data_IF_621613409166
#
_entry.id   IF_621613409166
#
_cell.length_a   1.000
_cell.length_b   1.000
_cell.length_c   1.000
_cell.angle_alpha   90.00
_cell.angle_beta   90.00
_cell.angle_gamma   90.00
#
_symmetry.space_group_name_H-M   'P 1'
#
loop_
_entity.id
_entity.type
_entity.pdbx_description
1 polymer ?
#
# COMPACT_ATOMS: atom_id res chain seq x y z
N UNK A 1 -51.12 -6.36 7.75
CA UNK A 1 -49.88 -5.04 8.32
C UNK A 1 -48.61 -5.65 8.80
N UNK A 2 -47.98 -5.51 7.19
CA UNK A 2 -46.55 -6.09 7.30
C UNK A 2 -45.77 -5.84 8.51
N UNK A 3 -45.53 -6.49 9.33
CA UNK A 3 -44.29 -6.18 10.17
C UNK A 3 -42.97 -5.66 9.34
N UNK A 4 -42.92 -4.59 9.59
CA UNK A 4 -41.65 -3.74 9.26
C UNK A 4 -40.97 -3.92 10.40
N UNK A 5 -40.04 -5.51 10.75
CA UNK A 5 -38.88 -5.02 11.39
C UNK A 5 -37.66 -4.16 10.97
N UNK A 6 -37.92 -3.11 11.45
CA UNK A 6 -36.76 -2.22 11.15
C UNK A 6 -35.85 -3.22 11.93
N UNK A 7 -34.91 -3.18 10.76
CA UNK A 7 -33.53 -3.77 10.49
C UNK A 7 -32.56 -3.09 11.52
N UNK A 8 -32.81 -3.30 12.79
CA UNK A 8 -31.84 -2.40 13.84
C UNK A 8 -30.31 -2.11 13.02
N UNK A 9 -29.72 -1.05 12.81
CA UNK A 9 -28.50 -0.76 12.40
C UNK A 9 -27.79 -1.64 13.41
N UNK A 10 -26.71 -2.46 13.04
CA UNK A 10 -25.40 -2.65 13.86
C UNK A 10 -24.58 -1.83 14.03
N UNK A 11 -23.98 -1.92 14.83
CA UNK A 11 -22.56 -1.16 15.71
C UNK A 11 -21.78 -1.08 14.58
N UNK A 12 -21.58 -1.92 13.92
CA UNK A 12 -20.46 -2.00 12.92
C UNK A 12 -20.52 -1.46 11.50
N UNK A 13 -22.17 -1.50 11.19
CA UNK A 13 -22.70 -0.54 10.36
C UNK A 13 -22.51 0.67 10.60
N UNK A 14 -23.17 1.07 11.61
CA UNK A 14 -23.15 2.48 12.56
C UNK A 14 -21.76 3.45 12.29
N UNK A 15 -20.90 2.41 13.06
CA UNK A 15 -19.30 2.92 12.93
C UNK A 15 -18.70 3.18 11.99
N UNK A 16 -18.99 2.06 10.57
CA UNK A 16 -18.62 2.92 9.50
C UNK A 16 -19.15 3.81 8.17
N UNK A 17 -20.40 4.04 8.85
CA UNK A 17 -21.10 5.12 8.10
C UNK A 17 -21.12 6.52 9.01
N UNK A 18 -19.78 6.50 10.12
CA UNK A 18 -19.38 7.62 10.83
C UNK A 18 -18.78 8.29 9.78
N UNK A 19 -18.54 10.26 9.64
CA UNK A 19 -18.24 11.03 8.85
C UNK A 19 -17.10 10.53 9.67
N UNK A 20 -15.67 10.60 8.56
CA UNK A 20 -14.05 10.17 8.82
C UNK A 20 -13.76 8.72 8.68
N UNK A 21 -14.77 7.97 8.88
CA UNK A 21 -14.72 6.28 8.67
C UNK A 21 -14.72 5.40 7.42
N UNK A 22 -15.04 6.23 6.16
CA UNK A 22 -15.07 6.05 5.03
C UNK A 22 -13.88 4.91 4.58
N UNK A 23 -13.00 4.99 5.09
CA UNK A 23 -11.64 4.01 4.84
C UNK A 23 -12.28 2.59 5.13
N UNK A 24 -12.77 2.46 6.39
CA UNK A 24 -13.42 1.26 7.04
C UNK A 24 -13.97 0.41 6.23
N UNK A 25 -14.14 -1.12 6.18
CA UNK A 25 -14.62 -1.86 5.59
C UNK A 25 -15.24 -2.89 7.17
N UNK A 26 -16.76 -3.12 6.67
CA UNK A 26 -17.38 -4.05 8.02
C UNK A 26 -16.80 -5.29 7.45
N UNK A 27 -16.61 -5.48 9.03
CA UNK A 27 -15.95 -7.02 9.46
C UNK A 27 -16.78 -7.86 9.93
N UNK A 28 -17.08 -9.12 8.88
CA UNK A 28 -18.08 -10.06 9.48
C UNK A 28 -17.76 -10.10 10.95
N UNK A 29 -19.31 -10.64 11.54
CA UNK A 29 -19.30 -10.83 12.92
C UNK A 29 -18.63 -12.26 13.44
N UNK A 30 -18.72 -13.12 12.45
CA UNK A 30 -18.30 -14.42 12.40
C UNK A 30 -16.92 -14.43 12.71
N UNK A 31 -16.06 -13.44 11.76
CA UNK A 31 -14.62 -13.31 12.12
C UNK A 31 -13.98 -12.57 13.16
N UNK A 32 -14.79 -11.64 14.01
CA UNK A 32 -14.64 -11.06 15.14
C UNK A 32 -14.94 -12.26 16.03
N UNK A 33 -16.10 -13.10 16.30
CA UNK A 33 -16.39 -13.93 17.18
C UNK A 33 -15.19 -15.23 17.53
N UNK A 34 -14.36 -15.67 16.57
CA UNK A 34 -13.08 -16.35 16.38
C UNK A 34 -12.49 -15.78 17.31
N UNK A 35 -12.28 -16.25 18.55
CA UNK A 35 -10.90 -15.45 19.71
C UNK A 35 -9.56 -15.89 19.07
N UNK A 36 -9.53 -17.33 18.10
CA UNK A 36 -8.19 -16.77 17.42
C UNK A 36 -7.45 -15.42 16.75
N UNK A 37 -8.66 -15.26 16.13
CA UNK A 37 -8.37 -13.93 14.90
C UNK A 37 -7.78 -12.71 16.35
N UNK A 38 -8.61 -12.67 17.69
CA UNK A 38 -8.42 -11.70 18.32
C UNK A 38 -6.99 -11.59 19.37
N UNK A 39 -6.31 -13.04 19.23
CA UNK A 39 -5.39 -13.36 19.75
C UNK A 39 -4.39 -12.01 20.38
N UNK A 40 -3.78 -11.84 21.59
CA UNK A 40 -2.90 -10.54 21.82
C UNK A 40 -3.54 -9.08 21.75
N UNK A 41 -4.78 -9.10 21.55
CA UNK A 41 -5.10 -7.66 21.54
C UNK A 41 -5.86 -7.60 22.98
N UNK A 42 -6.42 -8.33 24.25
CA UNK A 42 -6.74 -8.25 25.03
C UNK A 42 -5.96 -7.87 26.23
N UNK A 43 -4.43 -7.73 25.95
CA UNK A 43 -3.22 -7.22 27.03
C UNK A 43 -3.49 -5.79 26.21
N UNK A 44 -3.93 -5.56 25.24
CA UNK A 44 -3.45 -4.00 24.87
C UNK A 44 -4.63 -3.06 24.76
N UNK A 45 -6.02 -3.74 24.71
CA UNK A 45 -7.26 -2.84 24.59
C UNK A 45 -8.01 -2.53 26.17
N UNK A 46 -7.64 -1.48 26.65
CA UNK A 46 -8.89 -1.46 28.09
C UNK A 46 -9.92 -1.86 28.05
N UNK A 47 -10.49 -2.50 28.75
CA UNK A 47 -12.38 -2.99 28.91
C UNK A 47 -12.30 -3.76 27.92
N UNK A 48 -11.38 -4.79 27.20
CA UNK A 48 -11.36 -5.46 25.95
C UNK A 48 -13.03 -6.26 25.83
N UNK A 49 -13.46 -7.06 26.85
CA UNK A 49 -14.90 -8.03 26.71
C UNK A 49 -15.67 -7.26 26.65
N UNK A 50 -15.96 -5.62 27.81
CA UNK A 50 -17.13 -4.85 27.28
C UNK A 50 -17.01 -3.92 25.68
N UNK A 51 -15.63 -3.70 24.97
CA UNK A 51 -15.66 -3.23 23.66
C UNK A 51 -15.72 -4.21 22.54
N UNK A 52 -15.68 -5.99 23.34
CA UNK A 52 -16.32 -6.55 21.92
C UNK A 52 -17.61 -7.18 22.18
N UNK A 53 -18.39 -6.51 23.42
CA UNK A 53 -20.12 -6.75 23.50
C UNK A 53 -20.57 -5.85 22.87
N UNK A 54 -19.92 -4.39 23.14
CA UNK A 54 -20.90 -3.32 21.95
C UNK A 54 -20.44 -3.61 20.89
N UNK A 55 -19.38 -4.29 20.00
CA UNK A 55 -18.85 -4.01 18.81
C UNK A 55 -20.08 -5.53 18.08
N UNK A 56 -19.99 -6.69 19.20
CA UNK A 56 -20.91 -8.13 18.45
C UNK A 56 -22.35 -7.38 19.18
N UNK A 57 -23.13 -6.32 19.22
CA UNK A 57 -24.43 -5.50 19.65
C UNK A 57 -24.89 -6.69 20.94
N UNK A 58 -24.17 -7.17 21.55
CA UNK A 58 -24.28 -8.06 23.18
C UNK A 58 -25.21 -6.91 24.47
N UNK A 59 -24.79 -5.46 24.13
CA UNK A 59 -25.64 -4.29 24.95
C UNK A 59 -26.56 -3.55 24.56
N UNK A 60 -27.15 -3.32 25.23
CA UNK A 60 -28.60 -2.73 25.18
C UNK A 60 -28.03 -0.86 25.09
N UNK A 61 -26.88 -1.02 24.62
CA UNK A 61 -26.16 0.81 24.96
C UNK A 61 -26.53 1.13 23.48
N UNK A 62 -27.16 2.58 23.19
CA UNK A 62 -27.73 2.88 21.76
C UNK A 62 -26.76 3.94 21.26
N UNK A 63 -26.37 3.58 19.95
CA UNK A 63 -25.74 4.15 19.15
C UNK A 63 -25.38 5.78 19.07
N UNK A 64 -24.66 6.46 19.72
CA UNK A 64 -24.19 7.45 20.08
C UNK A 64 -23.78 8.22 21.15
N UNK A 65 -23.39 9.10 20.98
CA UNK A 65 -22.06 9.98 22.33
C UNK A 65 -21.45 8.81 23.38
N UNK A 66 -22.54 8.27 23.73
CA UNK A 66 -22.64 7.37 24.45
C UNK A 66 -21.41 6.06 24.32
N UNK A 67 -20.95 6.04 23.52
CA UNK A 67 -20.34 4.72 22.91
C UNK A 67 -18.79 4.64 23.37
N UNK A 68 -18.21 3.75 24.04
CA UNK A 68 -17.06 4.23 25.05
C UNK A 68 -16.05 4.26 23.63
N UNK A 69 -14.79 5.05 23.32
CA UNK A 69 -13.68 4.98 22.63
C UNK A 69 -13.43 3.73 22.48
N UNK A 70 -13.11 3.10 23.33
CA UNK A 70 -12.50 1.54 23.55
C UNK A 70 -12.60 0.55 22.60
N UNK A 71 -14.24 0.78 22.50
CA UNK A 71 -15.17 -0.19 21.11
C UNK A 71 -14.71 0.19 19.57
N UNK A 72 -14.14 1.62 19.52
CA UNK A 72 -13.50 1.70 17.85
C UNK A 72 -12.09 1.48 18.06
N UNK A 73 -11.70 1.76 19.26
CA UNK A 73 -10.38 1.37 19.57
C UNK A 73 -9.80 -0.08 18.98
N UNK A 74 -10.81 -0.69 19.73
CA UNK A 74 -10.11 -2.58 19.49
C UNK A 74 -11.02 -2.66 17.95
N UNK A 75 -11.98 -1.98 17.74
CA UNK A 75 -12.48 -2.26 15.95
C UNK A 75 -11.23 -2.00 15.09
N UNK A 76 -10.52 -1.22 15.44
CA UNK A 76 -9.83 -0.55 14.45
C UNK A 76 -8.18 -1.63 14.61
N UNK A 77 -7.92 -1.99 15.48
CA UNK A 77 -7.23 -2.95 15.23
C UNK A 77 -7.26 -4.51 14.95
N UNK A 78 -9.00 -4.90 15.01
CA UNK A 78 -9.50 -6.15 14.55
C UNK A 78 -9.37 -5.99 12.65
N UNK A 79 -9.93 -4.66 12.50
CA UNK A 79 -10.09 -4.12 10.98
C UNK A 79 -8.33 -4.46 10.28
N UNK A 80 -7.77 -4.22 11.07
CA UNK A 80 -6.04 -3.71 10.89
C UNK A 80 -5.96 -5.51 10.53
N UNK A 81 -6.21 -6.41 10.93
CA UNK A 81 -5.87 -8.02 10.66
C UNK A 81 -6.88 -8.21 9.70
N UNK A 82 -7.82 -8.11 9.96
CA UNK A 82 -9.54 -8.47 8.81
C UNK A 82 -8.94 -8.56 7.45
N UNK A 83 -8.78 -7.03 7.30
CA UNK A 83 -8.16 -6.33 5.50
C UNK A 83 -7.20 -7.05 5.33
N UNK A 84 -6.08 -8.01 6.13
CA UNK A 84 -5.24 -9.13 5.34
C UNK A 84 -5.60 -10.37 5.06
N UNK A 85 -7.03 -10.85 5.53
CA UNK A 85 -7.12 -11.93 5.04
C UNK A 85 -7.99 -11.91 3.47
N UNK A 86 -7.90 -12.94 2.61
CA UNK A 86 -8.84 -13.21 1.31
C UNK A 86 -9.86 -12.21 0.96
N UNK A 87 -10.94 -12.77 2.06
CA UNK A 87 -12.63 -12.09 2.55
C UNK A 87 -12.35 -10.14 2.84
N UNK A 88 -11.32 -9.68 3.68
CA UNK A 88 -10.98 -8.55 4.12
C UNK A 88 -10.07 -8.06 2.49
N UNK A 89 -9.33 -8.21 1.92
CA UNK A 89 -8.80 -8.06 0.54
C UNK A 89 -10.22 -7.71 -0.19
N UNK A 90 -11.05 -8.98 -0.24
CA UNK A 90 -11.75 -8.82 -1.68
C UNK A 90 -13.22 -7.34 -1.18
N UNK A 91 -13.27 -7.06 -0.19
CA UNK A 91 -14.49 -6.13 0.58
C UNK A 91 -13.35 -4.32 0.79
N UNK A 92 -12.16 -4.41 0.60
CA UNK A 92 -11.22 -3.59 0.21
C UNK A 92 -11.24 -3.41 -1.41
N UNK A 93 -11.05 -4.31 -2.27
CA UNK A 93 -10.94 -4.14 -3.40
C UNK A 93 -12.38 -3.46 -4.04
N UNK A 94 -13.89 -3.78 -3.10
CA UNK A 94 -14.88 -3.32 -3.58
C UNK A 94 -14.82 -1.47 -3.96
N UNK A 95 -14.71 -0.97 -2.30
CA UNK A 95 -14.34 0.13 -1.87
C UNK A 95 -13.27 1.02 -3.03
N UNK A 96 -12.22 0.36 -3.07
CA UNK A 96 -11.18 0.54 -4.21
C UNK A 96 -11.50 0.90 -5.07
N UNK A 97 -12.62 0.25 -5.87
CA UNK A 97 -12.96 0.31 -7.19
C UNK A 97 -14.20 1.84 -7.37
N UNK A 98 -15.02 1.55 -6.23
CA UNK A 98 -16.13 2.69 -5.96
C UNK A 98 -15.52 4.13 -5.74
N UNK A 99 -14.08 4.14 -5.48
CA UNK A 99 -13.38 5.29 -5.15
C UNK A 99 -13.31 5.57 -3.54
N UNK A 100 -13.40 5.22 -2.77
CA UNK A 100 -13.94 5.76 -1.09
C UNK A 100 -12.50 6.38 -0.62
N UNK A 101 -11.22 5.56 -1.02
CA UNK A 101 -10.58 5.70 -0.31
C UNK A 101 -9.42 7.14 -0.84
N UNK A 102 -10.41 7.99 -1.95
CA UNK A 102 -9.88 8.90 -2.45
C UNK A 102 -9.10 8.48 -3.83
N UNK A 103 -8.14 9.90 -4.13
CA UNK A 103 -6.93 9.93 -5.11
C UNK A 103 -6.19 10.66 -4.40
N UNK A 104 -4.89 9.97 -5.54
CA UNK A 104 -3.38 10.66 -4.89
C UNK A 104 -3.64 12.54 -5.47
N UNK A 105 -2.92 12.73 -4.52
CA UNK A 105 -2.69 14.38 -4.37
C UNK A 105 -1.62 14.97 -5.71
N UNK A 106 -0.89 13.84 -5.69
CA UNK A 106 0.11 14.50 -6.72
C UNK A 106 -0.34 15.00 -8.16
N UNK A 107 -0.18 15.82 -8.94
CA UNK A 107 -0.42 16.21 -9.77
C UNK A 107 -0.46 15.49 -11.35
N UNK A 108 0.97 14.83 -11.11
CA UNK A 108 0.99 14.44 -12.45
C UNK A 108 0.99 12.43 -12.19
N UNK A 109 -0.06 12.01 -10.70
CA UNK A 109 -0.91 11.00 -10.77
C UNK A 109 -1.99 10.71 -11.62
N UNK A 110 -2.37 12.11 -12.09
CA UNK A 110 -3.80 12.26 -12.72
C UNK A 110 -4.66 11.31 -12.10
N UNK A 111 -4.69 12.00 -10.81
CA UNK A 111 -6.41 10.96 -9.94
C UNK A 111 -6.62 9.75 -9.82
N UNK A 112 -4.83 8.86 -9.92
CA UNK A 112 -4.61 7.56 -9.53
C UNK A 112 -5.44 7.33 -8.19
N UNK A 113 -6.41 6.53 -7.84
CA UNK A 113 -7.26 6.05 -7.21
C UNK A 113 -6.03 5.26 -5.80
N UNK A 114 -6.48 5.86 -4.19
CA UNK A 114 -4.91 5.36 -3.38
C UNK A 114 -5.80 4.13 -2.67
N UNK A 115 -5.33 4.08 -1.82
CA UNK A 115 -5.47 2.95 -0.70
C UNK A 115 -4.88 3.50 0.85
N UNK A 116 -5.78 2.95 1.85
CA UNK A 116 -5.27 3.91 3.37
C UNK A 116 -4.07 2.95 3.28
N UNK A 117 -3.50 3.26 4.87
CA UNK A 117 -2.19 2.73 5.01
C UNK A 117 -1.66 3.38 6.51
N UNK A 118 -0.78 2.23 7.45
CA UNK A 118 0.08 2.65 8.43
C UNK A 118 0.94 2.95 8.22
N UNK A 119 1.80 3.87 8.74
CA UNK A 119 3.20 3.91 9.17
C UNK A 119 3.97 2.96 9.99
N UNK A 120 3.35 2.64 11.21
CA UNK A 120 3.97 1.56 11.85
C UNK A 120 1.93 0.57 12.53
N UNK A 121 2.53 -0.38 12.70
CA UNK A 121 1.54 -1.33 13.61
C UNK A 121 1.09 -1.63 14.45
N UNK A 122 1.87 -0.50 15.41
CA UNK A 122 1.50 -0.29 16.80
C UNK A 122 1.04 1.07 16.87
N UNK A 123 -0.21 0.62 17.79
CA UNK A 123 -1.19 1.72 18.10
C UNK A 123 -0.78 2.79 18.64
N UNK A 124 -1.36 4.15 18.64
CA UNK A 124 -1.35 5.95 18.80
C UNK A 124 0.06 6.25 18.55
N UNK A 125 0.84 5.64 17.57
CA UNK A 125 2.34 5.89 17.09
C UNK A 125 1.92 7.05 15.89
N UNK A 126 1.08 6.74 14.98
CA UNK A 126 1.20 7.89 13.54
C UNK A 126 -0.55 7.41 13.53
N UNK A 127 -0.82 8.80 12.93
CA UNK A 127 -1.92 8.58 11.88
C UNK A 127 -2.35 7.70 10.77
N UNK A 128 -3.48 7.58 10.00
CA UNK A 128 -3.29 7.07 8.74
C UNK A 128 -2.97 7.76 7.84
N UNK A 129 -2.33 7.33 6.68
CA UNK A 129 -1.61 7.42 5.50
C UNK A 129 -2.85 6.47 4.43
N UNK A 130 -2.35 7.70 2.80
CA UNK A 130 -2.47 7.16 1.73
C UNK A 130 -1.49 6.62 1.00
N UNK A 131 -1.69 5.55 0.40
CA UNK A 131 -0.80 5.46 -0.35
C UNK A 131 -1.37 4.73 -2.03
N UNK A 132 -0.51 5.70 -2.60
CA UNK A 132 -0.61 5.58 -4.21
C UNK A 132 0.41 4.84 -4.43
N UNK A 133 -0.58 3.66 -5.31
CA UNK A 133 0.26 2.43 -6.34
C UNK A 133 1.00 3.02 -7.59
N UNK A 134 0.62 4.21 -8.56
CA UNK A 134 0.99 5.02 -9.06
C UNK A 134 2.63 5.28 -8.89
N UNK A 135 2.67 6.62 -7.87
CA UNK A 135 4.25 7.38 -7.16
C UNK A 135 4.74 6.13 -6.08
N UNK A 136 4.00 5.43 -5.73
CA UNK A 136 4.64 4.49 -4.80
C UNK A 136 5.04 5.54 -3.33
N UNK A 137 4.09 6.07 -2.83
CA UNK A 137 4.59 7.16 -1.96
C UNK A 137 3.58 7.37 -0.95
N UNK A 138 3.40 7.55 0.17
CA UNK A 138 2.35 7.85 1.26
C UNK A 138 2.17 9.24 1.65
N UNK A 139 0.62 9.72 1.77
CA UNK A 139 0.25 10.73 1.61
C UNK A 139 -0.81 10.96 2.93
N UNK A 140 -0.83 12.24 3.35
CA UNK A 140 -1.76 12.82 4.45
C UNK A 140 -3.76 12.51 3.98
N UNK A 141 -4.79 11.70 4.44
CA UNK A 141 -5.70 12.19 3.96
C UNK A 141 -6.27 13.93 3.74
N UNK A 142 -7.26 14.23 3.30
CA UNK A 142 -7.97 15.30 3.34
C UNK A 142 -7.76 15.93 5.05
N UNK A 143 -7.74 16.88 5.05
CA UNK A 143 -8.25 17.11 6.81
C UNK A 143 -9.47 17.83 7.28
N UNK A 144 -10.43 17.19 7.43
CA UNK A 144 -11.48 18.03 7.90
C UNK A 144 -11.47 18.59 9.45
N UNK A 145 -11.94 20.01 8.92
CA UNK A 145 -11.40 20.82 10.83
C UNK A 145 -12.31 19.77 11.93
N UNK A 146 -13.18 19.30 11.75
CA UNK A 146 -13.95 18.19 12.65
C UNK A 146 -14.18 17.04 13.20
N UNK A 147 -13.42 16.58 12.03
CA UNK A 147 -13.09 15.09 12.17
C UNK A 147 -11.62 15.04 12.43
N UNK A 148 -11.38 13.81 13.84
CA UNK A 148 -10.23 13.14 14.21
C UNK A 148 -9.35 12.63 13.71
N UNK A 149 -8.66 12.55 13.62
CA UNK A 149 -7.33 11.51 12.67
C UNK A 149 -7.33 9.88 13.05
N UNK A 150 -7.50 9.16 12.10
CA UNK A 150 -7.88 8.14 12.49
C UNK A 150 -6.14 7.62 12.63
N UNK A 151 -6.25 6.51 13.42
CA UNK A 151 -4.71 5.92 13.81
C UNK A 151 -4.38 5.01 12.91
N UNK A 152 -3.00 5.05 12.29
CA UNK A 152 -2.42 4.07 11.12
C UNK A 152 -2.47 2.82 11.48
N UNK A 153 -2.10 2.36 12.69
CA UNK A 153 -2.56 1.04 13.04
C UNK A 153 -3.82 0.52 12.83
N UNK A 154 -4.56 0.88 12.56
CA UNK A 154 -6.33 0.08 12.07
C UNK A 154 -5.83 -0.28 10.39
N UNK A 155 -5.14 0.23 9.39
CA UNK A 155 -4.80 -0.50 8.46
C UNK A 155 -3.79 -0.90 8.52
N UNK A 156 -2.38 -0.65 9.17
CA UNK A 156 -1.26 -1.08 9.20
C UNK A 156 -0.36 -1.16 7.59
N UNK A 157 1.07 -1.19 8.01
CA UNK A 157 2.00 -1.23 7.44
C UNK A 157 1.92 -2.11 5.71
N UNK A 158 1.40 -3.18 6.34
CA UNK A 158 1.33 -4.16 5.07
C UNK A 158 0.18 -4.25 3.99
N UNK A 159 -0.94 -3.70 4.73
CA UNK A 159 -2.23 -4.00 3.88
C UNK A 159 -1.95 -3.08 2.15
N UNK A 160 -1.84 -2.51 2.10
CA UNK A 160 -1.18 -1.57 0.51
C UNK A 160 -0.36 -2.58 -0.46
N UNK A 161 0.66 -3.13 0.25
CA UNK A 161 1.90 -4.15 -0.61
C UNK A 161 0.66 -5.29 -0.70
N UNK A 162 0.77 -5.87 0.35
CA UNK A 162 -0.50 -7.23 -0.05
C UNK A 162 -1.76 -6.89 -1.10
N UNK A 163 -2.40 -5.95 -1.23
CA UNK A 163 -3.21 -5.76 -1.81
C UNK A 163 -2.62 -5.87 -3.69
N UNK A 164 -1.56 -4.87 -3.79
CA UNK A 164 -1.40 -5.12 -4.99
C UNK A 164 -0.76 -6.17 -5.45
N UNK A 165 0.29 -6.69 -4.24
CA UNK A 165 0.46 -8.34 -5.15
C UNK A 165 -0.98 -9.38 -5.10
N UNK A 166 -1.75 -9.20 -4.75
CA UNK A 166 -2.99 -9.72 -4.84
C UNK A 166 -3.22 -9.69 -6.02
N UNK A 167 -3.77 -8.20 -6.59
CA UNK A 167 -4.64 -7.94 -7.51
C UNK A 167 -3.44 -6.93 -8.57
N UNK A 168 -2.33 -7.82 -9.37
CA UNK A 168 -1.55 -7.23 -10.12
C UNK A 168 -2.06 -6.35 -11.23
N UNK A 169 -3.02 -6.73 -11.60
CA UNK A 169 -4.00 -6.15 -12.99
C UNK A 169 -4.47 -4.61 -12.63
N UNK A 170 -4.45 -4.30 -11.22
CA UNK A 170 -4.81 -3.14 -10.45
C UNK A 170 -3.67 -2.03 -10.49
N UNK A 171 -2.29 -2.87 -10.95
CA UNK A 171 -1.03 -1.78 -10.70
C UNK A 171 -0.57 -1.09 -11.98
N UNK A 172 -0.91 0.42 -11.08
CA UNK A 172 -0.81 1.57 -12.52
C UNK A 172 0.59 1.38 -13.57
N UNK A 173 0.98 1.63 -14.64
CA UNK A 173 1.96 2.53 -14.99
C UNK A 173 3.16 3.43 -14.18
N UNK A 174 3.98 3.20 -13.54
CA UNK A 174 4.66 4.28 -12.97
C UNK A 174 4.80 5.33 -13.36
N UNK A 175 4.49 6.33 -12.41
CA UNK A 175 4.74 7.79 -12.37
C UNK A 175 5.98 8.17 -12.86
N UNK A 176 6.72 7.99 -14.16
CA UNK A 176 8.07 8.47 -14.42
C UNK A 176 8.20 10.20 -14.33
N UNK A 177 6.79 10.86 -14.45
CA UNK A 177 6.67 11.90 -14.90
C UNK A 177 7.31 13.13 -14.01
N UNK A 178 8.06 13.81 -13.99
CA UNK A 178 8.48 14.92 -12.78
C UNK A 178 8.09 16.42 -13.70
N UNK A 179 6.92 17.08 -12.25
CA UNK A 179 7.42 18.03 -12.34
C UNK A 179 8.37 19.37 -13.21
N UNK A 180 8.50 19.91 -14.36
CA UNK A 180 9.11 20.74 -14.70
C UNK A 180 9.02 22.35 -14.64
N UNK A 181 9.83 22.97 -13.50
CA UNK A 181 9.55 24.50 -13.37
C UNK A 181 10.12 25.20 -14.58
N UNK A 182 9.24 26.21 -14.98
CA UNK A 182 9.74 27.32 -15.78
C UNK A 182 9.52 28.39 -15.51
N UNK A 183 10.09 29.36 -16.02
CA UNK A 183 10.04 30.85 -15.88
C UNK A 183 10.00 31.38 -17.38
N UNK A 184 8.99 32.62 -17.39
CA UNK A 184 9.10 32.91 -18.98
C UNK A 184 9.18 31.12 -20.09
N UNK A 185 8.79 30.54 -19.69
CA UNK A 185 8.32 29.33 -21.04
C UNK A 185 10.05 28.51 -20.63
N UNK A 186 11.12 29.24 -20.29
CA UNK A 186 12.89 29.29 -20.04
C UNK A 186 12.68 27.73 -18.74
N UNK A 187 13.37 26.71 -19.09
CA UNK A 187 13.31 25.54 -17.64
C UNK A 187 14.80 26.34 -16.80
N UNK A 188 14.16 26.09 -15.63
CA UNK A 188 15.11 26.44 -14.45
C UNK A 188 16.28 25.31 -14.05
N UNK A 189 17.71 25.90 -14.34
CA UNK A 189 19.02 24.93 -14.33
C UNK A 189 18.83 24.30 -12.73
N UNK A 190 19.08 23.08 -12.86
CA UNK A 190 19.13 21.81 -11.71
C UNK A 190 20.06 22.18 -11.32
N UNK A 191 20.56 23.49 -10.07
CA UNK A 191 21.10 23.57 -8.97
C UNK A 191 21.99 22.52 -7.97
N UNK A 192 20.74 22.09 -7.18
CA UNK A 192 20.76 21.04 -6.42
C UNK A 192 20.05 19.82 -6.75
N UNK A 193 20.66 18.58 -6.75
CA UNK A 193 20.47 17.00 -7.13
C UNK A 193 19.10 16.76 -6.35
N UNK A 194 18.45 17.99 -5.58
CA UNK A 194 17.09 16.86 -4.54
C UNK A 194 16.06 16.12 -5.25
N UNK A 195 16.38 16.01 -6.25
CA UNK A 195 15.32 14.87 -7.12
C UNK A 195 16.07 13.50 -7.30
N UNK A 196 16.98 13.29 -6.67
CA UNK A 196 17.41 11.80 -7.20
C UNK A 196 16.56 10.30 -7.24
N UNK A 197 15.85 10.45 -5.85
CA UNK A 197 15.13 9.47 -6.07
C UNK A 197 13.74 9.19 -7.31
N UNK A 198 12.99 10.32 -7.88
CA UNK A 198 12.25 9.85 -8.75
C UNK A 198 13.21 10.10 -10.30
N UNK A 199 14.28 10.08 -10.04
CA UNK A 199 14.96 9.79 -11.12
C UNK A 199 15.38 8.81 -11.32
N UNK A 200 15.37 8.18 -10.33
CA UNK A 200 16.09 6.63 -10.38
C UNK A 200 15.11 6.17 -11.36
N UNK A 201 14.03 5.68 -10.48
CA UNK A 201 12.89 4.98 -10.86
C UNK A 201 12.35 5.79 -12.22
N UNK A 202 12.47 6.82 -12.41
CA UNK A 202 12.32 7.56 -14.05
C UNK A 202 13.03 6.49 -15.19
N UNK A 203 14.61 6.59 -14.60
CA UNK A 203 15.49 5.78 -15.59
C UNK A 203 16.21 4.20 -15.59
N UNK A 204 15.10 4.13 -14.76
CA UNK A 204 14.55 2.24 -14.51
C UNK A 204 14.17 1.94 -15.71
N UNK A 205 12.73 3.06 -15.77
CA UNK A 205 11.67 2.69 -16.92
C UNK A 205 12.09 2.53 -18.01
N UNK A 206 12.83 3.74 -18.66
CA UNK A 206 13.17 3.84 -19.73
C UNK A 206 14.14 2.71 -20.71
N UNK A 207 14.84 2.16 -19.37
CA UNK A 207 15.83 1.10 -19.60
C UNK A 207 14.66 -0.10 -20.28
N UNK A 208 14.08 -0.37 -19.86
CA UNK A 208 13.02 -1.32 -19.67
C UNK A 208 11.98 -1.53 -21.49
N UNK A 209 11.96 -0.35 -21.43
CA UNK A 209 11.43 -0.22 -22.70
C UNK A 209 11.88 -0.16 -24.23
N UNK A 210 13.20 -0.01 -24.26
CA UNK A 210 14.09 0.28 -25.26
C UNK A 210 14.48 -1.28 -25.45
N UNK A 211 14.24 -2.24 -24.74
CA UNK A 211 14.48 -3.59 -25.02
C UNK A 211 13.45 -4.03 -25.77
N UNK A 212 12.40 -3.85 -26.25
CA UNK A 212 10.71 -4.49 -26.65
C UNK A 212 10.48 -4.18 -27.87
N UNK A 213 11.80 -3.87 -29.19
CA UNK A 213 11.29 -3.87 -30.54
C UNK A 213 11.87 -5.20 -31.31
N UNK A 214 10.64 -6.15 -32.34
CA UNK A 214 11.11 -6.79 -32.64
C UNK A 214 11.60 -6.56 -33.86
N UNK A 215 12.77 -7.07 -34.29
CA UNK A 215 13.96 -6.66 -35.40
C UNK A 215 13.42 -7.91 -36.31
N UNK A 216 12.82 -7.61 -37.34
CA UNK A 216 12.35 -7.62 -38.65
C UNK A 216 13.60 -8.09 -38.80
N UNK A 217 13.89 -9.42 -40.20
CA UNK A 217 14.43 -10.11 -41.39
C UNK A 217 16.11 -9.11 -41.88
N UNK A 218 17.02 -9.77 -41.68
CA UNK A 218 18.06 -9.91 -42.97
C UNK A 218 17.82 -11.45 -42.81
N UNK A 219 17.73 -12.14 -43.71
CA UNK A 219 18.46 -13.28 -44.53
C UNK A 219 19.63 -13.00 -45.33
N UNK A 220 20.66 -13.60 -45.36
CA UNK A 220 21.51 -14.11 -46.47
C UNK A 220 22.37 -15.45 -45.64
N UNK A 221 22.26 -16.28 -46.75
CA UNK A 221 23.03 -17.66 -46.43
C UNK A 221 24.63 -18.02 -46.03
N UNK A 222 24.95 -19.56 -45.61
CA UNK A 222 26.35 -19.93 -45.28
C UNK A 222 27.57 -20.48 -46.12
N UNK A 223 28.14 -20.12 -45.75
CA UNK A 223 29.83 -21.20 -46.53
C UNK A 223 30.93 -20.87 -46.28
N UNK A 224 31.94 -21.55 -45.90
CA UNK A 224 33.12 -21.95 -46.01
C UNK A 224 34.20 -21.51 -45.44
N UNK A 225 35.28 -22.27 -44.86
CA UNK A 225 36.87 -22.17 -44.85
C UNK A 225 37.28 -21.22 -43.69
N UNK A 226 38.19 -22.01 -42.82
CA UNK A 226 39.33 -23.22 -43.00
C UNK A 226 40.66 -21.87 -42.82
N UNK A 227 41.54 -22.17 -41.75
CA UNK A 227 42.94 -22.14 -41.05
C UNK A 227 43.36 -20.84 -41.40
N UNK A 228 44.10 -20.48 -40.35
CA UNK A 228 45.65 -20.73 -40.32
C UNK A 228 46.05 -20.41 -38.54
N UNK A 229 46.53 -21.22 -38.15
CA UNK A 229 48.05 -21.63 -37.25
C UNK A 229 48.68 -20.70 -37.25
N UNK A 230 49.34 -20.09 -36.34
CA UNK A 230 50.76 -20.17 -36.32
C UNK A 230 51.60 -19.19 -34.49
N UNK A 231 51.98 -19.63 -34.02
CA UNK A 231 52.78 -20.96 -33.25
C UNK A 231 53.44 -20.27 -32.45
N UNK A 232 54.57 -20.59 -31.42
CA UNK A 232 55.43 -21.19 -30.55
C UNK A 232 55.57 -19.93 -29.84
N UNK A 233 56.47 -19.80 -28.41
CA UNK A 233 57.02 -20.80 -27.69
C UNK A 233 57.36 -20.28 -26.22
N UNK A 234 56.74 -20.94 -25.33
CA UNK A 234 57.39 -21.63 -24.27
C UNK A 234 58.67 -20.67 -23.54
N UNK A 235 58.14 -20.75 -22.21
CA UNK A 235 59.47 -20.29 -21.08
C UNK A 235 59.45 -20.22 -19.24
N UNK A 236 58.83 -20.97 -18.74
CA UNK A 236 59.49 -21.21 -17.61
C UNK A 236 60.06 -20.45 -16.42
N UNK A 237 59.32 -20.44 -15.07
CA UNK A 237 60.05 -20.74 -14.12
C UNK A 237 59.54 -20.01 -12.75
N UNK A 238 58.90 -20.58 -11.47
CA UNK A 238 58.68 -20.18 -10.34
C UNK A 238 60.10 -19.90 -9.71
N UNK A 239 59.38 -18.00 -8.89
CA UNK A 239 60.27 -18.38 -7.76
C UNK A 239 59.43 -17.34 -6.17
N UNK A 240 58.68 -18.18 -5.66
CA UNK A 240 58.44 -18.04 -3.94
C UNK A 240 59.73 -16.96 -2.63
N UNK A 241 59.44 -16.05 -2.51
CA UNK A 241 60.20 -15.94 -1.11
C UNK A 241 59.24 -15.01 -0.46
N UNK A 242 59.09 -15.90 0.80
CA UNK A 242 58.72 -15.30 1.88
C UNK A 242 60.13 -14.08 2.29
N UNK A 243 59.59 -13.33 3.37
CA UNK A 243 60.17 -13.18 4.81
C UNK A 243 60.67 -11.34 4.69
N UNK A 244 59.75 -10.87 6.01
CA UNK A 244 60.12 -9.96 6.94
C UNK A 244 60.80 -8.72 6.53
N UNK A 245 60.12 -7.28 7.78
CA UNK A 245 60.54 -7.21 8.48
C UNK A 245 58.47 -7.18 9.05
#
# INVERSE_FOLDING_TARGET
>A
MSDYEEDEEKWIQWFCSLPGNEYFCEVPQSYIEDSFNLYGLRATIPHFEDALNIILDLTDIPYDEDVPPYAAELYGMIHARYILTSHGLDTMLQKYREGDFGVCPRALCANQSVVPAGLHDEWKKSEMKLFCPKCCDLYAPPTEYEIAPLDGAYFGSTFPHLFFLTYKELEPTPSTALYTPRIFGYKIHKRNGNRTRLRIASQEGDKHMQTATPNQTQRRNPASNRKKECGMQEGISARIKKRKV
#
